data_IF_294434269321
#
_entry.id   IF_294434269321
#
_cell.length_a   1.000
_cell.length_b   1.000
_cell.length_c   1.000
_cell.angle_alpha   90.00
_cell.angle_beta   90.00
_cell.angle_gamma   90.00
#
_symmetry.space_group_name_H-M   'P 1'
#
loop_
_entity.id
_entity.type
_entity.pdbx_description
1 polymer ?
#
# COMPACT_ATOMS: atom_id res chain seq x y z
N UNK A 1 38.99 -67.01 53.13
CA UNK A 1 39.47 -67.38 51.85
C UNK A 1 38.67 -66.59 51.08
N UNK A 2 39.56 -65.91 50.27
CA UNK A 2 39.55 -65.30 48.49
C UNK A 2 38.94 -64.14 48.20
N UNK A 3 39.03 -63.14 48.14
CA UNK A 3 39.72 -62.41 47.51
C UNK A 3 38.99 -63.09 45.68
N UNK A 4 38.39 -61.88 45.21
CA UNK A 4 38.40 -60.75 44.08
C UNK A 4 38.72 -60.00 43.92
N UNK A 5 39.45 -59.36 43.61
CA UNK A 5 39.69 -57.61 42.83
C UNK A 5 38.56 -58.07 41.28
N UNK A 6 38.38 -56.22 41.60
CA UNK A 6 37.90 -55.72 40.67
C UNK A 6 38.73 -54.56 39.56
N UNK A 7 39.24 -54.75 38.55
CA UNK A 7 39.88 -53.48 38.22
C UNK A 7 39.45 -52.85 36.81
N UNK A 8 38.67 -51.49 36.25
CA UNK A 8 38.77 -51.08 35.54
C UNK A 8 38.06 -49.55 35.71
N UNK A 9 38.13 -48.82 36.57
CA UNK A 9 37.51 -47.26 36.21
C UNK A 9 38.34 -46.73 35.59
N UNK A 10 37.57 -46.41 34.22
CA UNK A 10 38.05 -46.12 32.89
C UNK A 10 37.37 -44.27 33.44
N UNK A 11 37.98 -43.37 34.12
CA UNK A 11 37.37 -42.31 33.89
C UNK A 11 37.46 -41.13 32.81
N UNK A 12 35.76 -40.97 32.38
CA UNK A 12 35.89 -40.23 31.27
C UNK A 12 35.74 -39.43 31.57
N UNK A 13 36.83 -38.29 30.55
CA UNK A 13 37.16 -36.83 30.80
C UNK A 13 35.33 -36.08 30.71
N UNK A 14 34.79 -35.77 31.60
CA UNK A 14 33.75 -34.98 31.43
C UNK A 14 33.48 -33.36 31.00
N UNK A 15 34.96 -32.78 31.13
CA UNK A 15 35.19 -31.41 30.22
C UNK A 15 34.98 -31.65 28.80
N UNK A 16 35.58 -32.05 28.03
CA UNK A 16 35.54 -32.36 26.69
C UNK A 16 34.43 -32.69 25.90
N UNK A 17 33.29 -33.48 26.92
CA UNK A 17 31.86 -33.87 26.02
C UNK A 17 30.85 -32.24 26.12
N UNK A 18 31.30 -31.38 27.30
CA UNK A 18 30.32 -29.79 27.65
C UNK A 18 30.96 -28.82 26.44
N UNK A 19 32.32 -28.64 26.34
CA UNK A 19 32.69 -28.03 25.21
C UNK A 19 32.18 -28.47 23.95
N UNK A 20 32.25 -29.78 23.45
CA UNK A 20 31.37 -30.32 22.15
C UNK A 20 29.98 -29.63 21.92
N UNK A 21 29.35 -29.70 23.29
CA UNK A 21 28.06 -29.20 23.38
C UNK A 21 27.86 -27.58 23.01
N UNK A 22 28.61 -27.17 23.61
CA UNK A 22 28.72 -25.28 23.56
C UNK A 22 28.80 -25.01 22.17
N UNK A 23 30.27 -25.77 21.60
CA UNK A 23 30.61 -25.32 20.14
C UNK A 23 29.29 -25.69 19.27
N UNK A 24 28.58 -26.38 19.36
CA UNK A 24 27.84 -27.32 18.41
C UNK A 24 26.35 -25.66 18.55
N UNK A 25 26.23 -25.55 19.54
CA UNK A 25 24.70 -24.73 20.35
C UNK A 25 24.89 -23.15 19.22
N UNK A 26 26.26 -22.93 19.30
CA UNK A 26 26.84 -21.53 18.59
C UNK A 26 26.59 -21.61 16.85
N UNK A 27 26.82 -22.60 16.47
CA UNK A 27 26.79 -22.79 15.04
C UNK A 27 25.08 -22.66 14.49
N UNK A 28 24.24 -22.59 14.82
CA UNK A 28 22.55 -23.07 14.80
C UNK A 28 22.29 -21.67 14.97
N UNK A 29 22.72 -20.20 15.29
CA UNK A 29 22.21 -19.06 14.90
C UNK A 29 22.25 -18.60 13.76
N UNK A 30 21.77 -19.45 13.04
CA UNK A 30 21.66 -18.81 11.56
C UNK A 30 21.06 -17.52 11.43
N UNK A 31 21.72 -16.22 10.85
CA UNK A 31 20.89 -15.36 10.83
C UNK A 31 19.55 -15.13 10.07
N UNK A 32 18.63 -15.29 10.40
CA UNK A 32 17.28 -15.09 10.36
C UNK A 32 17.61 -13.27 9.78
N UNK A 33 17.63 -13.55 7.90
CA UNK A 33 17.33 -12.22 8.44
C UNK A 33 16.27 -11.74 8.15
N UNK A 34 15.84 -10.51 8.80
CA UNK A 34 14.32 -9.85 9.19
C UNK A 34 13.67 -9.89 8.01
N UNK A 35 12.17 -9.46 7.71
CA UNK A 35 11.92 -9.74 6.87
C UNK A 35 11.96 -7.91 5.98
N UNK A 36 11.91 -8.01 5.11
CA UNK A 36 12.15 -6.72 4.44
C UNK A 36 11.35 -5.59 4.97
N UNK A 37 9.97 -5.68 5.94
CA UNK A 37 9.52 -4.89 6.30
C UNK A 37 10.38 -4.23 7.63
N UNK A 38 10.81 -5.23 8.29
CA UNK A 38 11.37 -4.71 9.63
C UNK A 38 12.40 -4.64 9.21
N UNK A 39 13.02 -3.48 7.95
CA UNK A 39 14.38 -2.52 7.62
C UNK A 39 14.46 -1.66 8.85
N UNK A 40 16.07 -1.48 8.57
CA UNK A 40 16.14 -0.49 9.91
C UNK A 40 16.69 0.69 9.07
N UNK A 41 15.66 1.60 9.09
CA UNK A 41 15.76 3.10 8.64
C UNK A 41 16.31 3.92 9.52
N UNK A 42 16.96 4.03 10.77
CA UNK A 42 18.03 4.96 12.04
C UNK A 42 18.93 5.49 11.27
N UNK A 43 19.02 5.53 9.88
CA UNK A 43 20.64 6.08 9.67
C UNK A 43 19.56 6.75 8.36
N UNK A 44 18.77 6.38 7.77
CA UNK A 44 17.99 7.37 6.66
C UNK A 44 17.64 8.46 7.37
N UNK A 45 17.77 9.66 6.59
CA UNK A 45 17.35 11.21 6.17
C UNK A 45 16.92 11.50 5.59
N UNK A 46 15.67 12.20 5.26
CA UNK A 46 14.97 12.67 4.35
C UNK A 46 14.68 13.99 4.77
N UNK A 47 14.31 15.46 3.70
CA UNK A 47 13.41 16.35 4.59
C UNK A 47 11.85 15.48 5.05
N UNK A 48 11.70 16.29 5.86
CA UNK A 48 10.06 16.52 6.16
C UNK A 48 9.00 16.44 5.03
N UNK A 49 8.25 15.70 5.10
CA UNK A 49 7.33 15.81 4.09
C UNK A 49 6.32 17.42 4.17
N UNK A 50 5.84 18.13 3.17
CA UNK A 50 4.96 19.68 3.39
C UNK A 50 4.20 19.38 2.43
N UNK A 51 2.95 19.75 2.95
CA UNK A 51 2.19 19.08 1.77
C UNK A 51 1.30 20.80 1.30
N UNK A 52 1.89 21.09 0.57
CA UNK A 52 1.25 22.52 -0.24
C UNK A 52 -0.27 22.20 -0.79
N UNK A 53 -1.02 23.02 0.29
CA UNK A 53 -2.82 23.65 0.24
C UNK A 53 -3.04 24.07 -0.37
N UNK A 54 -3.36 23.78 -2.10
CA UNK A 54 -3.88 24.57 -2.86
C UNK A 54 -5.57 25.03 -2.34
N UNK A 55 -5.89 23.93 -1.79
CA UNK A 55 -7.69 24.04 -1.22
C UNK A 55 -7.57 25.40 -0.47
N UNK A 56 -6.53 25.60 0.48
CA UNK A 56 -6.56 26.31 1.59
C UNK A 56 -6.59 27.85 0.91
N UNK A 57 -5.62 28.35 -0.26
CA UNK A 57 -5.47 28.93 -1.10
C UNK A 57 -6.82 29.27 -2.22
N UNK A 58 -7.34 28.27 -2.32
CA UNK A 58 -8.29 28.81 -3.40
C UNK A 58 -9.70 28.91 -2.94
N UNK A 59 -10.18 28.71 -1.71
CA UNK A 59 -11.54 28.82 -1.07
C UNK A 59 -11.29 30.00 0.07
N UNK A 60 -10.00 30.61 0.04
CA UNK A 60 -10.25 31.60 0.36
C UNK A 60 -9.81 33.14 -0.05
N UNK A 61 -9.82 33.05 -1.46
CA UNK A 61 -9.75 34.22 -2.39
C UNK A 61 -11.43 34.93 -2.69
N UNK A 62 -11.23 36.46 -2.81
CA UNK A 62 -12.04 36.76 -3.03
C UNK A 62 -13.18 36.46 -4.42
N UNK A 63 -13.80 35.80 -4.53
CA UNK A 63 -14.70 35.05 -6.16
C UNK A 63 -15.06 36.38 -7.21
N UNK A 64 -15.19 37.94 -6.64
CA UNK A 64 -15.17 39.25 -7.48
C UNK A 64 -13.76 39.83 -7.90
N UNK A 65 -12.72 38.72 -7.75
CA UNK A 65 -11.40 39.60 -7.70
C UNK A 65 -10.05 38.79 -8.26
N UNK A 66 -10.78 37.49 -9.20
CA UNK A 66 -9.87 35.72 -8.98
C UNK A 66 -8.80 36.45 -9.71
N UNK A 67 -8.42 37.21 -11.03
CA UNK A 67 -7.24 37.43 -11.77
C UNK A 67 -5.66 37.73 -10.41
N UNK A 68 -6.61 39.13 -9.91
CA UNK A 68 -5.46 39.56 -8.67
C UNK A 68 -4.98 38.43 -7.38
N UNK A 69 -6.46 37.62 -7.08
CA UNK A 69 -6.32 37.10 -5.97
C UNK A 69 -5.23 36.15 -5.98
N UNK A 70 -5.46 35.49 -7.49
CA UNK A 70 -4.45 34.26 -7.49
C UNK A 70 -3.19 34.33 -8.01
N UNK A 71 -2.55 35.59 -8.70
CA UNK A 71 -1.98 36.20 -9.75
C UNK A 71 -0.40 35.44 -8.42
N UNK A 72 -0.52 35.66 -7.48
CA UNK A 72 0.41 35.75 -6.02
C UNK A 72 0.87 34.52 -6.04
N UNK A 73 -0.03 33.32 -6.31
CA UNK A 73 0.34 32.03 -5.95
C UNK A 73 0.57 30.61 -7.31
N UNK A 74 0.61 31.82 -8.67
CA UNK A 74 0.78 31.31 -9.86
C UNK A 74 2.28 30.36 -9.46
N UNK A 75 3.19 30.78 -9.15
CA UNK A 75 4.55 29.65 -8.62
C UNK A 75 4.68 28.94 -7.39
N UNK A 76 3.22 29.00 -6.93
CA UNK A 76 3.53 27.97 -5.67
C UNK A 76 2.52 26.69 -6.05
N UNK A 77 1.61 26.54 -6.92
CA UNK A 77 0.44 25.59 -7.67
C UNK A 77 0.55 25.77 -9.27
N UNK A 78 1.78 25.75 -9.90
CA UNK A 78 2.22 25.45 -11.17
C UNK A 78 1.06 24.07 -11.79
N UNK A 79 1.06 22.77 -10.75
CA UNK A 79 -0.20 21.90 -11.53
C UNK A 79 -1.13 22.29 -12.08
N UNK A 80 -1.96 23.16 -10.74
CA UNK A 80 -3.58 23.73 -10.50
C UNK A 80 -3.84 25.32 -11.48
N UNK A 81 -2.67 26.07 -11.58
CA UNK A 81 -2.71 27.22 -11.85
C UNK A 81 -1.79 27.76 -13.63
N UNK A 82 -2.38 28.04 -14.44
CA UNK A 82 -2.09 28.19 -15.56
C UNK A 82 -2.60 29.61 -16.51
N UNK A 83 -2.04 30.63 -17.28
CA UNK A 83 -2.71 31.55 -18.15
C UNK A 83 -3.93 31.41 -18.55
N UNK A 84 -4.66 30.08 -18.36
CA UNK A 84 -5.78 30.07 -18.51
C UNK A 84 -6.79 30.98 -17.60
N UNK A 85 -6.48 30.70 -16.09
CA UNK A 85 -6.76 31.60 -14.91
C UNK A 85 -7.32 32.78 -14.95
N UNK A 86 -6.55 33.25 -16.46
CA UNK A 86 -6.56 35.19 -16.53
C UNK A 86 -7.82 35.26 -17.73
N UNK A 87 -8.24 34.19 -18.35
CA UNK A 87 -9.41 34.44 -19.32
C UNK A 87 -10.51 34.65 -18.92
N UNK A 88 -11.58 35.27 -19.62
CA UNK A 88 -12.72 35.05 -18.96
C UNK A 88 -13.87 33.91 -18.75
N UNK A 89 -13.25 33.06 -19.31
CA UNK A 89 -13.42 31.41 -19.69
C UNK A 89 -13.32 30.77 -18.11
N UNK A 90 -11.54 31.02 -17.99
CA UNK A 90 -11.29 30.35 -16.93
C UNK A 90 -11.28 30.49 -15.40
N UNK A 91 -11.67 32.42 -15.90
CA UNK A 91 -12.08 32.78 -14.47
C UNK A 91 -13.88 32.55 -14.23
N UNK A 92 -14.37 32.07 -15.05
CA UNK A 92 -15.85 32.17 -14.99
C UNK A 92 -16.02 30.52 -14.14
N UNK A 93 -15.26 29.74 -14.54
CA UNK A 93 -14.62 28.04 -14.73
C UNK A 93 -14.66 28.05 -12.98
N UNK A 94 -13.70 29.13 -12.45
CA UNK A 94 -13.49 28.84 -11.35
C UNK A 94 -14.29 29.94 -10.35
N UNK A 95 -14.96 30.67 -10.68
CA UNK A 95 -16.00 31.22 -10.13
C UNK A 95 -16.71 30.27 -9.57
N UNK A 96 -17.34 29.55 -10.54
CA UNK A 96 -18.48 28.79 -10.54
C UNK A 96 -18.26 27.32 -9.75
N UNK A 97 -17.07 27.33 -9.52
CA UNK A 97 -16.05 26.14 -8.69
C UNK A 97 -16.53 26.67 -7.17
N UNK A 98 -15.78 27.57 -7.39
CA UNK A 98 -15.21 28.11 -5.74
C UNK A 98 -17.01 29.11 -4.79
N UNK A 99 -17.75 28.79 -5.75
CA UNK A 99 -18.91 29.60 -5.32
C UNK A 99 -20.22 28.71 -5.29
N UNK A 100 -19.88 26.69 -5.88
CA UNK A 100 -21.01 26.30 -5.70
C UNK A 100 -21.50 25.52 -4.45
N UNK A 101 -22.49 25.41 -3.98
CA UNK A 101 -22.93 25.13 -2.44
C UNK A 101 -22.46 24.03 -2.13
N UNK A 102 -22.72 23.13 -3.07
CA UNK A 102 -22.00 21.29 -2.94
C UNK A 102 -20.59 21.85 -2.53
N UNK A 103 -19.99 22.21 -3.05
CA UNK A 103 -18.20 22.17 -3.64
C UNK A 103 -18.27 23.05 -1.77
N UNK A 104 -18.55 23.92 -1.58
CA UNK A 104 -18.28 24.74 -0.06
C UNK A 104 -18.74 23.82 0.80
N UNK A 105 -19.97 23.20 0.61
CA UNK A 105 -20.47 22.13 1.76
C UNK A 105 -19.04 21.29 2.21
N UNK A 106 -18.82 20.57 1.23
CA UNK A 106 -17.35 19.28 0.87
C UNK A 106 -16.36 20.33 1.62
N UNK A 107 -15.85 21.80 1.13
CA UNK A 107 -14.78 22.40 1.23
C UNK A 107 -14.21 22.21 2.96
N UNK A 108 -16.07 23.19 3.64
CA UNK A 108 -16.27 22.87 4.99
C UNK A 108 -15.88 21.67 5.89
N UNK A 109 -16.44 20.32 5.50
CA UNK A 109 -16.59 19.31 5.84
C UNK A 109 -14.61 18.85 6.25
N UNK A 110 -14.50 19.27 4.77
CA UNK A 110 -12.74 18.61 4.45
C UNK A 110 -11.67 19.46 5.29
N UNK A 111 -11.94 20.96 5.66
CA UNK A 111 -11.59 21.66 6.50
C UNK A 111 -11.56 20.80 8.12
N UNK A 112 -12.79 20.88 8.29
CA UNK A 112 -12.89 20.54 9.31
C UNK A 112 -12.14 19.12 9.92
N UNK A 113 -11.58 18.21 8.99
CA UNK A 113 -11.06 16.65 9.01
C UNK A 113 -9.84 17.24 9.15
N UNK A 114 -9.46 17.92 8.16
CA UNK A 114 -8.17 18.14 7.89
C UNK A 114 -7.43 19.95 7.90
N UNK A 115 -7.86 20.19 9.21
CA UNK A 115 -7.44 21.53 9.97
C UNK A 115 -5.60 21.42 9.63
N UNK A 116 -5.52 20.33 10.62
CA UNK A 116 -4.04 19.61 10.40
C UNK A 116 -3.82 18.86 10.40
N UNK A 117 -2.77 19.05 9.11
CA UNK A 117 -2.03 18.19 8.35
C UNK A 117 -0.69 17.04 8.84
N UNK A 118 -0.45 17.76 10.15
CA UNK A 118 0.89 17.32 10.52
C UNK A 118 0.77 15.87 10.64
N UNK A 119 -0.12 14.87 11.35
CA UNK A 119 -0.03 13.20 11.19
C UNK A 119 -0.29 12.77 9.71
N UNK A 120 -0.58 13.49 9.30
CA UNK A 120 -0.34 12.17 7.51
C UNK A 120 0.94 13.04 7.01
N UNK A 121 1.54 14.20 7.00
CA UNK A 121 3.24 14.90 6.92
C UNK A 121 4.03 13.73 7.65
N UNK A 122 3.78 13.72 9.08
CA UNK A 122 4.83 12.61 9.76
C UNK A 122 4.79 10.96 8.96
N UNK A 123 3.42 10.81 8.54
CA UNK A 123 3.04 9.66 8.56
C UNK A 123 3.82 9.23 6.93
N UNK A 124 3.39 10.42 6.24
CA UNK A 124 4.15 10.17 5.05
C UNK A 124 5.96 10.33 4.95
N UNK A 125 6.59 11.24 5.86
CA UNK A 125 7.55 11.08 5.98
C UNK A 125 8.51 10.00 6.71
N UNK A 126 7.71 9.47 7.27
CA UNK A 126 8.43 7.59 7.89
C UNK A 126 8.14 6.64 6.76
N UNK A 127 7.06 6.63 5.87
CA UNK A 127 7.18 5.88 4.58
C UNK A 127 7.85 6.24 3.70
N UNK A 128 7.81 7.37 3.17
CA UNK A 128 9.37 8.03 2.77
C UNK A 128 10.93 7.65 3.25
N UNK A 129 10.91 7.51 4.40
CA UNK A 129 11.85 7.02 4.62
C UNK A 129 12.50 5.75 4.32
N UNK A 130 11.05 4.73 4.91
CA UNK A 130 11.02 3.25 3.92
C UNK A 130 11.28 2.96 2.48
N UNK A 131 10.97 3.98 2.03
CA UNK A 131 11.28 4.29 0.24
C UNK A 131 12.38 4.56 0.36
N UNK A 132 12.96 5.51 0.21
CA UNK A 132 14.75 6.10 0.05
C UNK A 132 15.43 4.93 0.49
N UNK A 133 15.00 3.87 1.77
CA UNK A 133 15.90 2.52 1.73
C UNK A 133 15.59 1.76 0.69
N UNK A 134 14.77 1.50 0.30
CA UNK A 134 14.49 0.11 -0.50
C UNK A 134 14.95 1.35 -2.03
N UNK A 135 14.86 2.48 -2.05
CA UNK A 135 15.31 2.63 -3.43
C UNK A 135 15.51 4.20 -3.61
N UNK A 136 17.22 3.77 -3.15
CA UNK A 136 17.80 5.40 -2.85
C UNK A 136 17.85 6.23 -3.82
N UNK A 137 17.95 5.33 -5.03
CA UNK A 137 18.26 6.74 -6.58
C UNK A 137 17.25 7.22 -7.02
N UNK A 138 15.80 7.07 -6.40
CA UNK A 138 14.33 7.62 -7.10
C UNK A 138 14.42 8.74 -5.80
N UNK A 139 14.08 10.06 -6.85
CA UNK A 139 13.27 11.34 -5.74
C UNK A 139 12.16 11.16 -5.31
N UNK A 140 12.24 12.02 -4.12
CA UNK A 140 10.75 12.02 -3.21
C UNK A 140 10.14 13.10 -3.84
N UNK A 141 8.90 12.98 -4.24
CA UNK A 141 7.95 14.11 -5.34
C UNK A 141 7.48 15.34 -3.73
N UNK A 142 7.06 15.80 -4.79
CA UNK A 142 6.30 17.34 -4.26
C UNK A 142 5.24 16.88 -3.68
N UNK A 143 4.52 17.39 -3.05
CA UNK A 143 2.81 17.44 -2.17
C UNK A 143 1.85 18.66 -2.27
N UNK A 144 0.94 17.71 -3.09
CA UNK A 144 0.01 19.36 -3.17
C UNK A 144 -1.27 18.64 -2.32
N UNK A 145 -2.55 19.03 -1.89
CA UNK A 145 -3.89 19.09 -1.68
C UNK A 145 -5.01 19.72 -2.02
N UNK A 146 -5.79 19.62 -2.87
CA UNK A 146 -6.96 20.26 -3.42
C UNK A 146 -8.48 19.02 -2.32
N UNK A 147 -9.59 20.25 -2.90
CA UNK A 147 -10.71 19.42 -2.83
C UNK A 147 -11.03 19.02 -4.67
N UNK A 148 -11.58 17.77 -4.11
CA UNK A 148 -11.52 17.23 -5.33
C UNK A 148 -12.82 17.61 -6.57
N UNK A 149 -14.18 17.92 -5.54
CA UNK A 149 -15.46 17.13 -5.49
C UNK A 149 -16.07 16.07 -5.72
N UNK A 150 -15.27 15.40 -4.86
CA UNK A 150 -15.64 13.49 -4.49
C UNK A 150 -15.51 12.68 -5.51
N UNK A 151 -14.17 12.76 -6.40
CA UNK A 151 -13.04 12.05 -7.25
C UNK A 151 -13.17 10.89 -6.82
N UNK A 152 -13.95 9.82 -6.71
CA UNK A 152 -13.36 8.49 -5.62
C UNK A 152 -12.85 8.11 -6.77
N UNK A 153 -12.63 7.91 -7.97
CA UNK A 153 -11.93 7.06 -9.09
C UNK A 153 -10.00 7.51 -9.20
N UNK A 154 -10.11 8.65 -8.96
CA UNK A 154 -8.38 8.97 -8.50
C UNK A 154 -8.44 9.83 -7.32
N UNK A 155 -8.80 9.51 -6.27
CA UNK A 155 -8.37 10.18 -4.39
C UNK A 155 -7.14 10.54 -4.50
N UNK A 156 -6.19 9.88 -4.94
CA UNK A 156 -4.80 10.49 -5.06
C UNK A 156 -3.95 10.53 -6.51
N UNK A 157 -3.16 11.72 -7.20
CA UNK A 157 -2.67 11.00 -8.18
C UNK A 157 -1.25 11.29 -8.15
N UNK A 158 -0.67 10.48 -9.15
CA UNK A 158 0.93 10.72 -9.14
C UNK A 158 1.08 11.28 -11.12
N UNK A 159 1.73 12.77 -11.13
CA UNK A 159 2.32 13.01 -12.55
C UNK A 159 3.29 13.95 -12.28
N UNK A 160 4.16 14.04 -12.85
CA UNK A 160 5.84 14.69 -13.34
C UNK A 160 6.03 14.64 -11.86
N UNK A 161 6.54 13.52 -11.20
CA UNK A 161 6.85 13.63 -9.74
C UNK A 161 6.26 14.48 -8.85
N UNK A 162 4.96 14.30 -8.87
CA UNK A 162 4.18 15.30 -7.62
C UNK A 162 3.18 14.63 -7.31
N UNK A 163 2.98 14.53 -6.07
CA UNK A 163 1.86 13.86 -5.61
C UNK A 163 0.47 14.80 -5.11
N UNK A 164 -0.67 14.39 -5.83
CA UNK A 164 -1.71 15.51 -5.54
C UNK A 164 -3.13 14.94 -4.94
N UNK A 165 -3.50 14.98 -3.56
CA UNK A 165 -4.26 14.13 -2.85
C UNK A 165 -5.46 15.40 -2.77
N UNK A 166 -6.43 14.45 -3.15
CA UNK A 166 -7.85 15.31 -2.63
C UNK A 166 -8.21 14.99 -1.42
N UNK A 167 -8.17 15.31 -0.90
CA UNK A 167 -8.31 15.23 0.70
C UNK A 167 -9.62 14.95 1.00
N UNK A 168 -10.85 15.48 0.70
CA UNK A 168 -12.11 14.78 0.31
C UNK A 168 -12.55 13.67 0.36
N UNK A 169 -11.44 13.23 -0.43
CA UNK A 169 -11.85 11.48 -0.41
C UNK A 169 -11.25 10.61 0.88
N UNK A 170 -11.17 11.44 2.05
CA UNK A 170 -10.44 10.60 3.12
C UNK A 170 -11.35 11.43 4.35
N UNK A 171 -12.51 11.47 4.36
CA UNK A 171 -13.47 12.04 5.33
C UNK A 171 -14.27 10.94 6.18
N UNK A 172 -13.69 9.94 5.81
CA UNK A 172 -14.27 8.45 6.72
C UNK A 172 -15.35 7.84 5.46
N UNK A 173 -15.59 6.45 5.75
CA UNK A 173 -15.88 5.73 5.09
C UNK A 173 -17.67 5.69 4.91
N UNK A 174 -17.95 6.65 6.54
CA UNK A 174 -19.42 7.03 6.41
C UNK A 174 -19.75 8.11 5.87
N UNK A 175 -18.88 9.43 5.69
CA UNK A 175 -19.27 10.19 4.91
C UNK A 175 -20.63 10.22 4.18
N UNK A 176 -21.64 10.97 4.19
CA UNK A 176 -23.18 10.82 3.68
C UNK A 176 -22.77 11.55 2.28
N UNK A 177 -22.35 12.89 2.29
CA UNK A 177 -22.26 12.97 0.46
C UNK A 177 -21.43 12.20 0.07
N UNK A 178 -20.54 10.71 -0.06
CA UNK A 178 -20.20 9.63 -0.58
C UNK A 178 -21.20 8.88 -1.38
N UNK A 179 -22.28 8.91 -0.92
CA UNK A 179 -23.67 7.96 -0.76
C UNK A 179 -24.39 9.05 -1.96
N UNK A 180 -24.47 10.50 -1.83
CA UNK A 180 -25.53 11.11 -2.62
C UNK A 180 -24.52 11.08 -3.65
N UNK A 181 -23.56 10.99 -4.08
CA UNK A 181 -22.47 10.96 -5.43
C UNK A 181 -22.32 9.63 -6.14
N UNK A 182 -23.04 8.79 -5.45
CA UNK A 182 -22.78 7.18 -5.75
C UNK A 182 -21.95 6.47 -5.45
N UNK A 183 -21.02 6.96 -4.38
CA UNK A 183 -20.33 6.32 -4.35
C UNK A 183 -20.40 4.94 -3.76
N UNK A 184 -19.83 3.62 -4.45
CA UNK A 184 -20.13 2.08 -3.61
C UNK A 184 -19.74 2.34 -2.77
N UNK A 185 -21.10 1.21 -1.42
CA UNK A 185 -20.01 0.90 -0.17
C UNK A 185 -19.16 0.40 -0.31
N UNK A 186 -18.77 -0.65 -0.46
CA UNK A 186 -17.22 -1.29 -0.90
C UNK A 186 -16.22 -0.41 -1.28
N UNK A 187 -16.45 0.36 -1.84
CA UNK A 187 -15.33 1.46 -1.90
C UNK A 187 -14.75 2.27 -0.92
N UNK A 188 -15.78 2.26 -0.02
CA UNK A 188 -15.66 3.75 1.25
C UNK A 188 -14.24 2.95 2.55
N UNK A 189 -14.21 1.57 2.85
CA UNK A 189 -13.00 1.35 2.88
C UNK A 189 -11.99 1.95 3.21
N UNK A 190 -11.81 2.54 1.95
CA UNK A 190 -10.48 3.18 1.68
C UNK A 190 -10.01 4.74 1.80
N UNK A 191 -11.58 4.93 2.13
CA UNK A 191 -11.87 6.67 2.67
C UNK A 191 -11.67 6.82 3.48
N UNK A 192 -11.16 6.11 4.79
CA UNK A 192 -10.54 6.48 6.12
C UNK A 192 -9.61 7.74 6.00
N UNK A 193 -9.15 8.70 6.78
CA UNK A 193 -8.08 9.29 6.49
C UNK A 193 -7.11 8.76 7.02
N UNK A 194 -6.92 7.58 7.60
CA UNK A 194 -5.72 6.36 7.87
C UNK A 194 -5.45 5.83 6.61
N UNK A 195 -5.86 5.92 5.86
CA UNK A 195 -5.99 5.59 4.78
C UNK A 195 -4.90 6.22 3.53
N UNK A 196 -5.20 7.62 3.65
CA UNK A 196 -4.45 8.92 2.76
C UNK A 196 -2.92 8.13 2.45
N UNK A 197 -2.09 8.18 3.91
CA UNK A 197 -0.80 7.90 3.22
C UNK A 197 -0.62 6.68 3.18
N UNK A 198 -1.58 5.90 2.61
CA UNK A 198 -0.82 3.87 1.66
C UNK A 198 -1.80 4.26 0.44
N UNK A 199 -3.27 5.46 0.19
CA UNK A 199 -3.44 5.66 -1.42
C UNK A 199 -2.08 6.83 -2.05
N UNK A 200 -1.41 7.07 -1.28
CA UNK A 200 -0.18 7.62 -1.49
C UNK A 200 0.88 6.50 -1.59
N UNK A 201 1.32 5.84 -1.44
CA UNK A 201 2.24 5.04 -1.62
C UNK A 201 1.71 3.73 -2.61
N UNK A 202 0.92 3.83 -2.84
CA UNK A 202 0.02 3.17 -3.66
C UNK A 202 0.07 2.99 -5.05
N UNK A 203 -0.33 4.75 -5.45
CA UNK A 203 0.20 5.20 -6.70
C UNK A 203 1.79 5.50 -7.16
N UNK A 204 2.50 5.29 -5.70
CA UNK A 204 3.83 5.29 -6.51
C UNK A 204 4.15 3.93 -6.75
N UNK A 205 3.43 2.60 -6.35
CA UNK A 205 4.12 1.91 -6.67
C UNK A 205 3.29 1.22 -7.91
N UNK A 206 2.08 1.51 -8.13
CA UNK A 206 1.62 1.31 -9.59
C UNK A 206 2.55 2.03 -10.71
N UNK A 207 3.01 3.32 -10.43
CA UNK A 207 4.09 3.96 -11.28
C UNK A 207 5.53 3.17 -11.24
N UNK A 208 5.70 2.38 -10.19
CA UNK A 208 7.01 1.98 -10.15
C UNK A 208 6.79 0.68 -11.18
N UNK A 209 5.90 -0.04 -11.08
CA UNK A 209 5.43 -1.77 -11.67
C UNK A 209 5.23 -1.10 -13.17
N UNK A 210 4.57 0.11 -13.75
CA UNK A 210 3.94 0.87 -14.61
C UNK A 210 5.76 0.63 -15.64
N UNK A 211 6.74 1.24 -15.08
CA UNK A 211 8.27 0.80 -15.66
C UNK A 211 8.66 -0.47 -16.68
N UNK A 212 8.38 -1.79 -15.94
CA UNK A 212 8.87 -2.98 -15.87
C UNK A 212 8.06 -3.71 -17.59
N UNK A 213 6.94 -2.94 -18.26
CA UNK A 213 6.38 -3.19 -18.82
C UNK A 213 5.91 -4.86 -18.69
N UNK A 214 5.77 -5.35 -18.12
CA UNK A 214 4.77 -6.89 -17.49
C UNK A 214 3.28 -6.58 -17.33
N UNK A 215 2.86 -6.62 -18.06
CA UNK A 215 1.29 -6.74 -18.59
C UNK A 215 0.48 -8.26 -18.07
N UNK A 216 0.11 -8.26 -17.13
CA UNK A 216 -0.62 -9.74 -16.57
C UNK A 216 -1.26 -9.86 -17.58
N UNK A 217 -1.63 -10.98 -17.97
CA UNK A 217 -1.97 -11.80 -18.77
C UNK A 217 -2.94 -13.09 -17.90
N UNK A 218 -2.61 -13.52 -17.12
CA UNK A 218 -2.81 -14.59 -17.00
C UNK A 218 -3.55 -14.38 -15.15
N UNK A 219 -4.69 -15.35 -15.00
CA UNK A 219 -5.14 -14.91 -13.35
C UNK A 219 -3.93 -15.19 -12.30
N UNK A 220 -3.15 -15.78 -12.20
CA UNK A 220 -1.47 -16.05 -11.64
C UNK A 220 -1.29 -14.91 -11.68
N UNK A 221 -0.54 -13.70 -12.86
CA UNK A 221 -0.11 -12.98 -13.14
C UNK A 221 -0.81 -11.82 -12.98
N UNK A 222 -1.95 -11.68 -12.37
CA UNK A 222 -3.00 -10.60 -11.96
C UNK A 222 -2.85 -10.58 -10.30
N UNK A 223 -3.21 -11.99 -9.46
CA UNK A 223 -2.46 -12.29 -8.42
C UNK A 223 -1.27 -11.76 -8.25
N UNK A 224 -0.38 -11.84 -8.67
CA UNK A 224 1.12 -11.51 -8.43
C UNK A 224 1.18 -10.32 -8.57
N UNK A 225 0.80 -9.56 -9.42
CA UNK A 225 0.55 -8.04 -9.56
C UNK A 225 0.51 -7.65 -8.26
N UNK A 226 -0.87 -7.61 -8.49
CA UNK A 226 -1.52 -6.75 -6.72
C UNK A 226 -0.93 -7.41 -5.53
N UNK A 227 -0.52 -8.65 -5.75
CA UNK A 227 0.31 -9.07 -4.73
C UNK A 227 1.72 -8.38 -4.21
N UNK A 228 2.49 -7.97 -5.01
CA UNK A 228 3.59 -6.93 -5.40
C UNK A 228 3.46 -5.26 -4.55
N UNK A 229 2.33 -5.33 -5.17
CA UNK A 229 2.08 -3.78 -4.69
C UNK A 229 1.36 -3.62 -3.36
N UNK A 230 0.91 -4.65 -2.83
CA UNK A 230 0.14 -5.33 -1.21
C UNK A 230 1.68 -5.49 -0.38
N UNK A 231 2.85 -5.86 -0.81
CA UNK A 231 4.41 -6.19 0.03
C UNK A 231 4.99 -5.05 -0.10
N UNK A 232 4.86 -4.13 -1.43
CA UNK A 232 5.31 -2.82 -0.87
C UNK A 232 4.88 -1.90 -0.14
N UNK A 233 3.53 -2.20 0.23
CA UNK A 233 2.45 -1.20 1.17
C UNK A 233 3.26 -1.39 2.89
N UNK A 234 3.44 -3.36 3.00
CA UNK A 234 3.95 -3.92 3.82
C UNK A 234 5.70 -3.33 4.44
N UNK A 235 6.68 -2.65 3.21
CA UNK A 235 7.44 -2.65 3.59
C UNK A 235 7.21 -0.91 3.65
N UNK A 236 6.37 -0.33 3.31
CA UNK A 236 6.22 1.51 3.57
C UNK A 236 5.83 1.17 5.05
N UNK A 237 5.21 0.70 5.12
CA UNK A 237 4.05 0.13 6.79
C UNK A 237 4.31 -0.45 7.86
N UNK A 238 5.12 -0.79 7.99
CA UNK A 238 5.37 -2.29 8.78
C UNK A 238 4.40 -2.26 9.58
N UNK A 239 3.96 -1.09 10.44
CA UNK A 239 2.95 -1.08 11.58
C UNK A 239 1.78 -1.19 11.47
N UNK A 240 1.34 -0.54 10.34
CA UNK A 240 -0.01 -0.48 9.62
C UNK A 240 -1.04 -1.89 9.78
N UNK A 241 -1.86 -1.63 10.18
CA UNK A 241 -2.86 -2.95 9.73
C UNK A 241 -3.25 -3.57 8.27
N UNK A 242 -3.03 -4.78 7.97
CA UNK A 242 -3.08 -5.26 6.74
C UNK A 242 -4.83 -4.83 6.37
N UNK A 243 -5.53 -4.74 7.46
CA UNK A 243 -7.18 -4.41 6.89
C UNK A 243 -7.25 -2.98 6.20
N UNK A 244 -6.27 -1.94 6.52
CA UNK A 244 -5.93 -0.81 6.09
C UNK A 244 -5.04 -1.04 4.43
N UNK A 245 -4.37 -1.52 4.32
CA UNK A 245 -3.18 -1.96 3.25
C UNK A 245 -3.88 -2.20 1.97
N UNK A 246 -5.25 -3.69 2.16
CA UNK A 246 -5.94 -4.53 1.58
C UNK A 246 -7.17 -3.72 1.22
N UNK A 247 -7.56 -2.26 1.96
CA UNK A 247 -8.99 -1.89 2.37
C UNK A 247 -10.32 -2.82 2.31
N UNK A 248 -10.08 -3.71 3.74
CA UNK A 248 -10.89 -4.73 4.13
C UNK A 248 -11.39 -4.39 5.38
N UNK A 249 -12.73 -4.58 5.70
CA UNK A 249 -13.15 -4.44 7.04
C UNK A 249 -12.45 -5.71 8.34
N UNK A 250 -12.38 -5.39 9.35
CA UNK A 250 -11.60 -6.42 10.53
C UNK A 250 -12.42 -7.73 10.16
N UNK A 251 -13.84 -7.84 9.83
CA UNK A 251 -14.33 -8.86 9.10
C UNK A 251 -13.74 -9.54 8.27
N UNK A 252 -13.58 -8.90 7.17
CA UNK A 252 -13.49 -9.64 5.79
C UNK A 252 -12.21 -9.85 5.80
N UNK A 253 -10.94 -9.23 6.76
CA UNK A 253 -9.62 -9.78 6.72
C UNK A 253 -9.85 -11.07 7.65
N UNK A 254 -10.17 -11.68 8.96
CA UNK A 254 -10.27 -12.62 9.47
C UNK A 254 -11.28 -13.63 8.59
N UNK A 255 -11.89 -13.32 7.90
CA UNK A 255 -12.59 -14.43 6.96
C UNK A 255 -11.51 -15.09 5.55
N UNK A 256 -10.99 -13.52 5.31
CA UNK A 256 -9.46 -14.45 4.25
C UNK A 256 -8.78 -15.07 4.97
N UNK A 257 -8.07 -14.94 5.92
CA UNK A 257 -7.36 -15.75 6.71
C UNK A 257 -7.37 -17.18 7.14
N UNK A 258 -8.86 -17.18 7.59
CA UNK A 258 -9.63 -18.35 7.57
C UNK A 258 -9.84 -18.70 6.73
N UNK A 259 -10.05 -18.75 5.13
CA UNK A 259 -10.41 -19.22 4.28
C UNK A 259 -9.52 -19.45 3.28
N UNK A 260 -8.30 -19.13 3.00
CA UNK A 260 -7.14 -18.84 2.57
C UNK A 260 -6.89 -20.44 1.81
N UNK A 261 -7.25 -21.47 2.59
CA UNK A 261 -6.63 -23.01 2.28
C UNK A 261 -7.36 -23.48 1.42
N UNK A 262 -8.65 -22.60 1.52
CA UNK A 262 -10.22 -23.30 0.70
C UNK A 262 -10.02 -22.42 -0.43
N UNK A 263 -9.72 -21.46 -0.67
CA UNK A 263 -9.31 -20.44 -1.96
C UNK A 263 -8.76 -21.04 -2.76
N UNK A 264 -7.34 -21.37 -2.04
CA UNK A 264 -6.61 -21.70 -2.90
C UNK A 264 -6.63 -23.46 -3.81
N UNK A 265 -7.22 -24.59 -2.74
CA UNK A 265 -7.75 -25.56 -3.24
C UNK A 265 -8.71 -25.34 -4.21
N UNK A 266 -9.46 -24.40 -4.61
CA UNK A 266 -10.75 -23.92 -5.32
C UNK A 266 -9.80 -23.55 -6.35
N UNK A 267 -8.64 -22.69 -6.61
CA UNK A 267 -8.46 -21.95 -7.61
C UNK A 267 -7.29 -23.26 -8.67
N UNK A 268 -6.85 -24.28 -7.93
CA UNK A 268 -5.91 -25.38 -8.06
C UNK A 268 -7.35 -26.56 -8.61
N UNK A 269 -8.34 -26.92 -8.05
CA UNK A 269 -9.10 -27.62 -8.21
C UNK A 269 -9.40 -27.57 -9.85
N UNK A 270 -9.85 -26.04 -9.99
CA UNK A 270 -10.80 -25.52 -11.30
C UNK A 270 -9.46 -25.13 -12.15
N UNK A 271 -8.19 -25.27 -12.49
CA UNK A 271 -7.43 -24.74 -12.81
C UNK A 271 -6.93 -23.61 -13.48
N UNK A 272 -7.56 -22.74 -12.12
CA UNK A 272 -7.72 -20.88 -12.53
C UNK A 272 -6.63 -20.11 -13.06
N UNK A 273 -4.81 -20.97 -12.53
CA UNK A 273 -3.94 -20.00 -12.48
C UNK A 273 -3.65 -19.79 -13.76
N UNK A 274 -3.66 -20.50 -14.76
CA UNK A 274 -3.19 -19.76 -16.48
C UNK A 274 -4.04 -19.37 -16.86
N UNK A 275 -5.45 -19.30 -16.53
CA UNK A 275 -6.22 -19.09 -17.15
C UNK A 275 -6.12 -17.11 -17.57
N UNK A 276 -6.51 -17.12 -18.55
CA UNK A 276 -6.73 -15.63 -19.41
C UNK A 276 -8.10 -15.23 -19.82
N UNK A 277 -9.07 -16.23 -19.07
CA UNK A 277 -10.27 -15.61 -18.98
C UNK A 277 -10.73 -13.73 -18.38
N UNK A 278 -11.24 -13.22 -18.93
CA UNK A 278 -11.40 -11.69 -18.29
C UNK A 278 -11.92 -11.76 -17.43
N UNK A 279 -13.03 -12.11 -17.39
CA UNK A 279 -14.52 -12.13 -16.38
C UNK A 279 -14.06 -13.28 -15.24
N UNK A 280 -13.44 -14.34 -15.32
CA UNK A 280 -13.07 -15.17 -14.53
C UNK A 280 -11.83 -14.32 -13.42
N UNK A 281 -10.88 -13.55 -14.60
CA UNK A 281 -10.42 -12.90 -13.33
C UNK A 281 -10.61 -11.57 -12.83
N UNK A 282 -11.62 -11.22 -13.26
CA UNK A 282 -12.38 -9.69 -12.77
C UNK A 282 -13.51 -10.33 -11.70
N UNK A 283 -13.82 -11.11 -11.64
CA UNK A 283 -14.57 -12.02 -10.36
C UNK A 283 -13.35 -12.16 -8.95
N UNK A 284 -12.31 -12.41 -9.12
CA UNK A 284 -11.50 -12.78 -8.11
C UNK A 284 -10.61 -11.46 -7.73
N UNK A 285 -10.43 -10.74 -8.55
CA UNK A 285 -9.07 -9.30 -8.50
C UNK A 285 -10.46 -8.42 -8.45
N UNK A 286 -10.92 -7.97 -9.33
CA UNK A 286 -12.18 -6.78 -9.52
C UNK A 286 -12.26 -6.41 -7.62
N UNK A 287 -12.83 -5.07 -8.11
CA UNK A 287 -13.53 -4.59 -6.98
C UNK A 287 -14.98 -5.01 -7.13
N UNK A 288 -15.67 -5.08 -5.64
CA UNK A 288 -16.85 -5.97 -5.59
C UNK A 288 -16.97 -6.03 -3.88
N UNK A 289 -17.84 -5.93 -4.04
CA UNK A 289 -18.47 -6.27 -1.99
C UNK A 289 -18.36 -7.35 -1.78
N UNK A 290 -17.75 -8.70 -2.22
CA UNK A 290 -17.77 -9.94 -1.85
C UNK A 290 -16.67 -10.93 -3.23
N UNK A 291 -16.13 -11.65 -2.88
CA UNK A 291 -15.71 -12.80 -4.16
C UNK A 291 -17.00 -13.65 -4.14
N UNK A 292 -17.92 -13.54 -5.07
CA UNK A 292 -19.15 -13.90 -5.56
C UNK A 292 -18.88 -15.62 -5.72
N UNK A 293 -17.90 -16.66 -6.28
CA UNK A 293 -17.55 -17.70 -6.48
C UNK A 293 -17.49 -18.47 -4.88
N UNK A 294 -17.42 -17.86 -3.86
CA UNK A 294 -17.49 -18.03 -2.78
C UNK A 294 -18.86 -18.15 -1.64
N UNK A 295 -18.86 -17.05 -1.64
CA UNK A 295 -20.24 -16.56 -0.48
C UNK A 295 -20.40 -14.87 -0.54
N UNK A 296 -21.80 -14.77 -0.53
CA UNK A 296 -21.79 -13.05 -0.37
C UNK A 296 -21.39 -12.94 1.38
N UNK A 297 -20.99 -13.56 2.00
CA UNK A 297 -20.32 -13.33 3.55
C UNK A 297 -18.57 -13.67 3.64
N UNK A 298 -17.79 -13.97 1.75
CA UNK A 298 -16.84 -13.58 1.94
C UNK A 298 -15.92 -12.27 1.46
N UNK A 299 -15.07 -12.09 1.99
CA UNK A 299 -13.53 -10.64 1.56
C UNK A 299 -14.12 -11.17 0.19
N UNK A 300 -13.61 -9.48 -0.26
CA UNK A 300 -13.88 -8.95 -2.04
C UNK A 300 -12.00 -9.35 -1.94
N UNK A 301 -12.35 -9.45 -3.80
CA UNK A 301 -11.25 -9.60 -4.36
C UNK A 301 -10.25 -11.08 -3.65
N UNK A 302 -10.59 -12.12 -3.33
CA UNK A 302 -10.11 -13.03 -2.87
C UNK A 302 -8.73 -13.39 -3.43
N UNK A 303 -8.64 -13.10 -5.24
CA UNK A 303 -7.44 -13.52 -5.79
C UNK A 303 -6.28 -12.35 -5.13
N UNK A 304 -6.58 -11.38 -4.95
CA UNK A 304 -5.73 -10.31 -4.43
C UNK A 304 -5.09 -10.48 -3.14
N UNK A 305 -5.61 -10.89 -2.15
CA UNK A 305 -5.59 -11.38 -0.94
C UNK A 305 -4.30 -12.61 -1.11
N UNK A 306 -4.71 -13.80 -2.01
CA UNK A 306 -3.98 -14.73 -1.94
C UNK A 306 -2.43 -14.59 -2.48
N UNK A 307 -2.78 -13.76 -3.77
CA UNK A 307 -1.27 -13.29 -4.14
C UNK A 307 -0.49 -12.23 -3.00
N UNK A 308 -0.73 -11.33 -2.60
CA UNK A 308 -0.31 -10.86 -1.28
C UNK A 308 0.50 -11.90 -0.84
N UNK A 309 -0.10 -13.21 -0.15
CA UNK A 309 0.55 -14.00 1.11
C UNK A 309 1.57 -15.11 0.18
N UNK A 310 1.23 -15.28 -1.31
CA UNK A 310 1.82 -15.80 -2.15
C UNK A 310 3.36 -14.81 -2.28
N UNK A 311 3.39 -13.45 -2.49
CA UNK A 311 4.05 -12.84 -2.65
C UNK A 311 5.02 -12.72 -1.29
N UNK A 312 4.71 -12.57 0.16
CA UNK A 312 5.05 -12.23 1.13
C UNK A 312 6.04 -13.85 1.46
N UNK A 313 5.07 -15.24 1.19
CA UNK A 313 5.78 -16.02 1.33
C UNK A 313 7.55 -16.29 0.54
N UNK A 314 7.04 -15.73 -0.77
CA UNK A 314 8.38 -15.69 -1.63
C UNK A 314 9.66 -14.91 -0.81
N UNK A 315 8.84 -13.26 -0.54
CA UNK A 315 10.01 -12.50 -0.08
C UNK A 315 10.57 -13.42 1.19
N UNK A 316 9.78 -13.62 2.25
CA UNK A 316 10.21 -14.26 3.87
C UNK A 316 11.43 -15.61 3.16
N UNK A 317 11.08 -16.60 2.14
CA UNK A 317 12.19 -17.52 1.72
C UNK A 317 13.46 -16.90 0.95
N UNK A 318 13.31 -15.85 0.24
CA UNK A 318 14.39 -15.17 -0.63
C UNK A 318 14.42 -14.09 -0.23
N UNK A 319 15.17 -13.96 1.57
CA UNK A 319 15.41 -12.54 1.87
C UNK A 319 16.64 -11.87 1.17
N UNK A 320 17.45 -12.46 0.17
CA UNK A 320 17.93 -11.87 -0.72
C UNK A 320 17.26 -10.95 -1.84
N UNK A 321 16.59 -10.89 -2.07
CA UNK A 321 15.84 -10.42 -2.91
C UNK A 321 15.65 -9.18 -2.93
N UNK A 322 15.97 -8.28 -3.44
CA UNK A 322 15.35 -6.65 -3.32
C UNK A 322 14.00 -6.46 -3.67
N UNK A 323 13.57 -5.34 -2.93
CA UNK A 323 12.15 -5.09 -3.70
C UNK A 323 12.11 -4.42 -4.66
N UNK A 324 13.38 -3.58 -5.47
CA UNK A 324 13.49 -3.67 -7.04
C UNK A 324 13.56 -4.84 -7.57
N UNK A 325 13.92 -5.80 -7.68
CA UNK A 325 14.36 -6.79 -7.79
C UNK A 325 12.89 -7.41 -8.22
N UNK A 326 12.38 -7.60 -6.90
CA UNK A 326 10.64 -8.14 -6.54
C UNK A 326 10.31 -7.69 -7.98
N UNK A 327 9.85 -6.37 -8.20
CA UNK A 327 9.28 -5.64 -9.42
C UNK A 327 9.53 -5.69 -10.73
N UNK A 328 10.98 -5.73 -10.88
CA UNK A 328 11.25 -5.56 -12.16
C UNK A 328 11.86 -6.74 -12.93
N UNK A 329 12.29 -7.52 -12.00
CA UNK A 329 13.14 -9.16 -12.41
C UNK A 329 11.88 -10.23 -11.99
N UNK A 330 11.25 -10.75 -10.95
CA UNK A 330 10.47 -11.56 -10.63
C UNK A 330 9.47 -11.89 -11.59
N UNK A 331 9.25 -12.75 -12.52
CA UNK A 331 8.01 -13.57 -12.91
C UNK A 331 7.12 -14.04 -12.06
N UNK A 332 6.03 -13.98 -12.60
CA UNK A 332 4.18 -14.58 -11.61
C UNK A 332 5.20 -16.23 -11.17
N UNK A 333 5.41 -16.96 -12.29
CA UNK A 333 5.93 -18.11 -12.22
C UNK A 333 7.19 -18.73 -10.91
N UNK A 334 8.18 -17.77 -11.00
CA UNK A 334 9.15 -17.66 -10.05
C UNK A 334 8.38 -17.79 -8.89
N UNK A 335 7.91 -16.39 -9.15
CA UNK A 335 7.64 -16.44 -7.45
C UNK A 335 6.32 -17.12 -6.72
N UNK A 336 5.40 -18.11 -7.33
CA UNK A 336 4.75 -19.17 -7.23
C UNK A 336 5.52 -19.94 -6.66
N UNK A 337 6.29 -20.24 -7.55
CA UNK A 337 7.33 -21.65 -7.52
C UNK A 337 8.40 -21.46 -6.49
N UNK A 338 8.92 -20.81 -6.13
CA UNK A 338 10.58 -20.46 -5.29
C UNK A 338 9.44 -19.60 -3.68
N UNK A 339 8.20 -19.42 -4.01
CA UNK A 339 7.26 -19.47 -2.61
C UNK A 339 7.08 -20.82 -1.74
N UNK A 340 6.41 -21.76 -2.62
CA UNK A 340 6.05 -23.05 -1.87
C UNK A 340 4.97 -22.53 -1.15
N UNK A 341 3.99 -21.76 -1.63
CA UNK A 341 2.96 -21.10 -0.97
C UNK A 341 2.09 -22.87 -0.67
N UNK A 342 1.39 -22.70 0.31
CA UNK A 342 0.90 -23.98 1.20
C UNK A 342 0.39 -23.68 2.46
N UNK A 343 -1.05 -22.59 2.25
CA UNK A 343 -1.72 -22.33 3.11
C UNK A 343 -2.55 -23.48 4.44
#
# INVERSE_FOLDING_TARGET
MDIFHNPFSKILNKPAILSFIILVGIFSQGCRRSPHWEADISSISIQEIEINRYETVLFNINPFNIPEEIEPHMDDFPLFLGDAVFTDAGQAQLYDYITDPFILEIWKDTYEVWEDLSLLENELTLAFRYFRYHFPQKEIPEFYSYVSGLDFELPVKYYENNVIIGLDMFLGRNYSNYERVGVPAFKRNRFEPAAAPVEVMRVLAEDLIRYNRQIPETYLDFMIYEGKMLYFLDCMFPAVADSIKISYTAQQIDWAERNQGHAWAFYLDNEMLYSTDRQLIQKFTGAAPFTAPFSRGSAPRMGVFTGWQIVREYMRRNSDVSLMELFMEKTSREILNDSRYRP
#
